data_IF_553126746065
#
_entry.id   IF_553126746065
#
_cell.length_a   1.000
_cell.length_b   1.000
_cell.length_c   1.000
_cell.angle_alpha   90.00
_cell.angle_beta   90.00
_cell.angle_gamma   90.00
#
_symmetry.space_group_name_H-M   'P 1'
#
loop_
_entity.id
_entity.type
_entity.pdbx_description
1 polymer ?
#
# COMPACT_ATOMS: atom_id res chain seq x y z
N UNK A 1 15.07 -7.94 14.33
CA UNK A 1 16.13 -8.61 13.89
C UNK A 1 15.66 -10.02 14.29
N UNK A 2 15.54 -10.88 13.82
CA UNK A 2 15.45 -12.61 13.94
C UNK A 2 16.96 -13.50 14.20
N UNK A 3 17.17 -14.30 15.78
CA UNK A 3 18.10 -14.82 15.61
C UNK A 3 17.95 -16.30 15.73
N UNK A 4 18.23 -16.96 16.02
CA UNK A 4 18.19 -18.36 15.47
C UNK A 4 19.57 -19.27 16.01
N UNK A 5 19.89 -19.50 17.61
CA UNK A 5 20.73 -20.50 18.37
C UNK A 5 20.27 -21.92 18.22
N UNK A 6 20.23 -23.08 17.84
CA UNK A 6 20.09 -24.64 18.01
C UNK A 6 19.66 -24.81 19.85
N UNK A 7 20.87 -24.43 20.43
CA UNK A 7 20.84 -24.09 22.07
C UNK A 7 20.58 -23.34 22.53
N UNK A 8 19.86 -22.39 22.61
CA UNK A 8 18.65 -20.96 22.71
C UNK A 8 20.06 -20.09 23.25
N UNK A 9 21.09 -20.42 23.65
CA UNK A 9 22.13 -19.64 24.29
C UNK A 9 22.25 -17.92 22.74
N UNK A 10 21.51 -16.79 23.56
CA UNK A 10 21.79 -15.54 22.99
C UNK A 10 22.43 -14.71 23.68
N UNK A 11 23.44 -13.54 23.13
CA UNK A 11 24.25 -12.76 23.69
C UNK A 11 23.15 -11.40 23.09
N UNK A 12 22.20 -11.03 24.52
CA UNK A 12 21.28 -10.32 23.69
C UNK A 12 21.45 -8.75 23.66
N UNK A 13 23.35 -8.57 24.34
CA UNK A 13 23.77 -7.41 24.18
C UNK A 13 23.91 -7.36 23.13
N UNK A 14 25.08 -7.81 22.47
CA UNK A 14 25.44 -7.92 20.94
C UNK A 14 24.36 -8.25 19.86
N UNK A 15 22.65 -8.77 20.21
CA UNK A 15 21.59 -8.41 19.55
C UNK A 15 21.15 -6.88 19.78
N UNK A 16 20.96 -6.69 20.80
CA UNK A 16 20.47 -5.08 20.86
C UNK A 16 20.99 -4.08 20.14
N UNK A 17 22.60 -4.29 20.07
CA UNK A 17 23.49 -3.43 19.38
C UNK A 17 23.43 -3.42 17.92
N UNK A 18 23.58 -4.28 17.39
CA UNK A 18 23.18 -4.88 15.86
C UNK A 18 21.51 -4.32 15.60
N UNK A 19 20.96 -4.68 16.31
CA UNK A 19 19.58 -3.94 16.19
C UNK A 19 19.47 -2.52 16.11
N UNK A 20 19.98 -1.73 16.97
CA UNK A 20 20.05 -0.41 16.67
C UNK A 20 21.30 0.24 15.77
N UNK A 21 22.08 -0.40 15.36
CA UNK A 21 22.95 -0.01 13.88
C UNK A 21 22.62 -0.35 12.82
N UNK A 22 21.27 -0.85 12.93
CA UNK A 22 20.41 -0.91 11.54
C UNK A 22 20.18 0.57 11.05
N UNK A 23 20.38 0.86 9.69
CA UNK A 23 19.70 1.95 9.27
C UNK A 23 18.39 2.44 9.59
N UNK A 24 17.88 3.75 9.73
CA UNK A 24 16.24 3.80 9.22
C UNK A 24 15.81 3.94 8.42
N UNK A 25 14.18 3.30 8.09
CA UNK A 25 13.70 3.62 7.24
C UNK A 25 13.52 4.68 6.40
N UNK A 26 13.71 5.93 6.61
CA UNK A 26 13.77 7.42 6.32
C UNK A 26 14.40 7.24 4.80
N UNK A 27 14.23 7.92 4.16
CA UNK A 27 14.70 7.66 2.74
C UNK A 27 14.91 6.85 2.11
N UNK A 28 14.77 5.76 1.96
CA UNK A 28 14.67 3.69 1.63
C UNK A 28 13.71 3.60 0.72
N UNK A 29 14.08 3.92 -0.67
CA UNK A 29 12.95 3.40 -1.56
C UNK A 29 13.70 1.78 -1.63
N UNK A 30 12.45 0.87 -1.06
CA UNK A 30 12.15 -0.48 -0.81
C UNK A 30 11.51 -1.08 -2.05
N UNK A 31 10.73 -0.41 -2.45
CA UNK A 31 9.79 -0.85 -4.11
C UNK A 31 10.36 -1.79 -5.06
N UNK A 32 11.54 -1.28 -5.50
CA UNK A 32 12.50 -1.97 -6.38
C UNK A 32 12.99 -3.12 -5.99
N UNK A 33 13.08 -3.70 -5.09
CA UNK A 33 13.58 -5.09 -4.39
C UNK A 33 12.74 -5.89 -3.99
N UNK A 34 11.03 -5.71 -4.17
CA UNK A 34 9.51 -6.32 -3.73
C UNK A 34 8.79 -6.54 -4.84
N UNK A 35 9.32 -6.11 -6.23
CA UNK A 35 8.35 -5.79 -7.24
C UNK A 35 8.77 -6.55 -8.62
N UNK A 36 8.03 -7.20 -9.23
CA UNK A 36 8.64 -7.49 -10.69
C UNK A 36 8.47 -6.06 -12.01
N UNK A 37 9.08 -6.59 -12.94
CA UNK A 37 9.69 -5.07 -13.79
C UNK A 37 8.72 -5.55 -15.08
N UNK A 38 7.45 -6.60 -15.63
CA UNK A 38 6.89 -6.32 -16.17
C UNK A 38 5.40 -6.76 -16.19
N UNK A 39 4.50 -5.78 -16.76
CA UNK A 39 3.32 -5.98 -16.32
C UNK A 39 2.06 -7.45 -16.87
N UNK A 40 1.68 -7.52 -15.81
CA UNK A 40 0.66 -9.05 -15.79
C UNK A 40 -0.77 -9.14 -15.56
N UNK A 41 -1.72 -9.79 -16.10
CA UNK A 41 -2.98 -9.69 -15.70
C UNK A 41 -3.13 -10.68 -14.59
N UNK A 42 -3.89 -10.58 -13.47
CA UNK A 42 -4.38 -11.30 -12.23
C UNK A 42 -5.57 -12.26 -12.56
N UNK A 43 -5.32 -13.64 -12.74
CA UNK A 43 -6.37 -14.33 -13.00
C UNK A 43 -7.26 -15.47 -11.47
N UNK A 44 -6.67 -15.08 -10.55
CA UNK A 44 -7.40 -15.82 -9.40
C UNK A 44 -8.43 -15.10 -8.16
N UNK A 45 -9.18 -15.31 -7.83
CA UNK A 45 -10.33 -14.77 -7.08
C UNK A 45 -10.31 -15.29 -5.47
N UNK A 46 -11.03 -15.40 -4.81
CA UNK A 46 -11.17 -15.55 -2.99
C UNK A 46 -10.40 -17.11 -3.30
N UNK A 47 -10.20 -17.80 -2.34
CA UNK A 47 -9.77 -19.28 -1.98
C UNK A 47 -11.96 -19.67 -2.04
N UNK A 48 -11.52 -20.82 -2.73
CA UNK A 48 -13.07 -21.72 -2.39
C UNK A 48 -12.51 -23.15 -1.91
N UNK A 49 -13.30 -23.17 -0.30
CA UNK A 49 -12.83 -24.31 0.46
C UNK A 49 -13.54 -25.52 -0.07
N UNK A 50 -14.27 -25.81 -1.08
CA UNK A 50 -14.88 -27.06 -1.61
C UNK A 50 -13.58 -27.42 -2.44
N UNK A 51 -13.09 -26.90 -3.43
CA UNK A 51 -11.81 -26.96 -4.20
C UNK A 51 -10.37 -26.88 -3.45
N UNK A 52 -10.42 -26.61 -2.83
CA UNK A 52 -9.34 -26.14 -1.65
C UNK A 52 -7.93 -25.44 -2.55
N UNK A 53 -8.93 -24.83 -3.51
CA UNK A 53 -7.61 -24.14 -4.63
C UNK A 53 -8.36 -22.63 -4.32
N UNK A 54 -8.03 -21.20 -5.04
CA UNK A 54 -8.17 -20.45 -5.18
C UNK A 54 -9.28 -20.11 -6.79
N UNK A 55 -10.15 -19.86 -6.27
CA UNK A 55 -11.01 -19.78 -7.66
C UNK A 55 -10.38 -18.74 -9.17
N UNK A 56 -10.81 -19.32 -10.00
CA UNK A 56 -10.12 -18.43 -11.56
C UNK A 56 -10.87 -17.19 -11.37
N UNK A 57 -10.03 -16.40 -12.09
CA UNK A 57 -11.10 -15.16 -12.42
C UNK A 57 -12.63 -15.02 -13.16
N UNK A 58 -13.53 -14.45 -12.50
CA UNK A 58 -15.18 -14.63 -13.32
C UNK A 58 -14.79 -13.32 -14.53
N UNK A 59 -16.11 -13.63 -14.72
CA UNK A 59 -16.45 -12.04 -15.54
C UNK A 59 -16.38 -10.83 -15.14
N UNK A 60 -15.54 -9.95 -15.98
CA UNK A 60 -15.27 -8.29 -15.03
C UNK A 60 -16.60 -7.89 -15.98
N UNK A 61 -16.49 -6.70 -14.96
CA UNK A 61 -17.86 -5.61 -15.01
C UNK A 61 -16.42 -3.94 -15.39
N UNK A 62 -15.39 -4.12 -15.11
CA UNK A 62 -14.43 -3.05 -14.72
C UNK A 62 -13.38 -3.30 -15.37
N UNK A 63 -12.36 -2.48 -15.67
CA UNK A 63 -11.15 -2.63 -15.81
C UNK A 63 -10.24 -2.11 -14.71
N UNK A 64 -9.45 -2.84 -13.68
CA UNK A 64 -8.76 -2.20 -12.36
C UNK A 64 -7.26 -2.17 -13.09
N UNK A 65 -6.61 -0.95 -13.12
CA UNK A 65 -5.23 -1.57 -13.31
C UNK A 65 -4.31 -0.80 -11.65
N UNK A 66 -3.72 -1.85 -11.74
CA UNK A 66 -3.00 -1.82 -10.10
C UNK A 66 -1.61 -1.22 -10.40
N UNK A 67 -0.71 -0.45 -9.83
CA UNK A 67 0.38 -0.72 -9.78
C UNK A 67 0.72 -1.11 -8.57
N UNK A 68 1.64 -1.94 -8.86
CA UNK A 68 2.87 -2.66 -8.04
C UNK A 68 3.47 -1.95 -7.42
N UNK A 69 3.39 -1.59 -6.26
CA UNK A 69 4.85 -1.24 -4.82
C UNK A 69 5.26 -2.47 -3.75
N UNK A 70 4.63 -3.44 -4.22
CA UNK A 70 4.67 -4.61 -3.08
C UNK A 70 3.48 -5.36 -2.63
N UNK A 71 2.54 -5.57 -3.83
CA UNK A 71 1.06 -5.62 -3.33
C UNK A 71 0.62 -6.87 -3.07
N UNK A 72 0.11 -6.90 -1.80
CA UNK A 72 -0.64 -8.36 -1.18
C UNK A 72 -1.65 -9.17 -2.13
N UNK A 73 -1.16 -10.05 -2.45
CA UNK A 73 -2.08 -10.75 -3.62
C UNK A 73 -3.37 -10.93 -3.07
N UNK A 74 -3.94 -11.07 -2.04
CA UNK A 74 -5.35 -11.15 -1.59
C UNK A 74 -5.98 -9.44 -1.84
N UNK A 75 -5.65 -8.64 -1.98
CA UNK A 75 -5.86 -7.36 -2.35
C UNK A 75 -6.50 -7.92 -4.10
N UNK A 76 -5.51 -8.20 -5.14
CA UNK A 76 -5.73 -8.26 -5.96
C UNK A 76 -7.54 -9.56 -6.52
N UNK A 77 -7.33 -10.15 -5.19
CA UNK A 77 -7.94 -11.50 -5.49
C UNK A 77 -9.30 -10.72 -5.35
N UNK A 78 -9.76 -9.95 -3.94
CA UNK A 78 -10.68 -8.96 -3.99
C UNK A 78 -10.84 -8.21 -4.58
N UNK A 79 -10.19 -7.25 -4.88
CA UNK A 79 -10.56 -6.87 -6.45
C UNK A 79 -11.31 -7.63 -7.81
N UNK A 80 -10.77 -9.04 -7.64
CA UNK A 80 -11.34 -9.48 -9.01
C UNK A 80 -12.48 -10.21 -8.42
N UNK A 81 -13.09 -10.43 -7.44
CA UNK A 81 -13.82 -11.12 -6.73
C UNK A 81 -15.27 -10.16 -6.94
N UNK A 82 -15.08 -8.85 -6.70
CA UNK A 82 -16.04 -7.73 -7.24
C UNK A 82 -15.66 -7.37 -8.57
N UNK A 83 -15.70 -8.26 -9.16
CA UNK A 83 -16.12 -8.00 -10.89
C UNK A 83 -15.13 -7.25 -11.45
N UNK A 84 -13.87 -7.22 -10.59
CA UNK A 84 -12.77 -6.45 -11.63
C UNK A 84 -11.66 -7.26 -12.39
N UNK A 85 -11.49 -7.06 -13.58
CA UNK A 85 -10.27 -7.53 -14.29
C UNK A 85 -9.01 -6.54 -14.19
N UNK A 86 -7.67 -7.13 -13.33
CA UNK A 86 -7.08 -6.32 -12.59
C UNK A 86 -6.30 -6.31 -13.36
N UNK A 87 -5.16 -5.90 -14.33
CA UNK A 87 -3.56 -5.80 -14.39
C UNK A 87 -3.06 -4.83 -14.16
N UNK A 88 -2.18 -5.92 -13.64
CA UNK A 88 -0.99 -5.31 -12.46
C UNK A 88 0.37 -4.51 -13.03
N UNK A 89 0.30 -3.29 -12.99
CA UNK A 89 1.89 -2.73 -13.66
C UNK A 89 2.84 -2.40 -12.75
N UNK A 90 4.52 -2.41 -13.18
CA UNK A 90 5.57 -2.47 -12.45
C UNK A 90 5.30 -0.92 -11.96
N UNK A 91 6.12 0.15 -10.47
CA UNK A 91 6.50 0.91 -10.29
C UNK A 91 6.83 1.91 -10.94
N UNK A 92 7.34 1.37 -11.93
CA UNK A 92 7.82 2.56 -13.63
C UNK A 92 7.25 2.66 -14.27
N UNK A 93 6.13 2.31 -14.26
CA UNK A 93 4.85 2.60 -15.25
C UNK A 93 4.43 4.21 -15.34
N UNK A 94 4.41 4.64 -16.71
CA UNK A 94 3.99 5.78 -17.39
C UNK A 94 2.74 6.14 -16.91
N UNK A 95 2.45 7.47 -16.57
CA UNK A 95 0.48 7.77 -16.95
C UNK A 95 0.45 7.00 -18.08
N UNK A 96 0.49 7.73 -19.15
CA UNK A 96 0.40 6.70 -20.85
C UNK A 96 0.31 5.52 -20.89
N UNK A 97 0.98 4.55 -20.59
CA UNK A 97 1.36 3.03 -20.18
C UNK A 97 -0.30 2.30 -20.16
N UNK A 98 -0.31 3.25 -18.18
CA UNK A 98 -1.45 3.15 -17.75
C UNK A 98 -2.59 3.37 -18.50
N UNK A 99 -2.70 4.87 -18.60
CA UNK A 99 -3.79 5.17 -20.19
C UNK A 99 -4.18 4.26 -21.67
N UNK A 100 -3.20 4.25 -21.83
CA UNK A 100 -3.32 2.76 -23.06
C UNK A 100 -4.25 1.80 -22.38
N UNK A 101 -4.27 1.22 -21.39
CA UNK A 101 -5.28 0.15 -21.15
C UNK A 101 -6.38 0.09 -21.08
N UNK A 102 -6.77 1.67 -20.98
CA UNK A 102 -8.48 2.31 -21.07
C UNK A 102 -9.20 1.67 -19.61
N UNK A 103 -8.26 1.72 -18.67
CA UNK A 103 -8.94 1.28 -17.35
C UNK A 103 -10.13 2.01 -16.54
N UNK A 104 -11.17 1.81 -15.97
CA UNK A 104 -12.01 2.08 -15.42
C UNK A 104 -11.60 3.09 -14.10
N UNK A 105 -10.51 2.45 -13.10
CA UNK A 105 -10.20 2.97 -12.03
C UNK A 105 -8.32 2.50 -11.97
N UNK A 106 -8.01 3.08 -10.74
CA UNK A 106 -6.66 2.41 -10.56
C UNK A 106 -6.73 2.44 -9.10
N UNK A 107 -5.79 1.35 -9.15
CA UNK A 107 -5.39 0.93 -7.50
C UNK A 107 -3.59 1.37 -6.94
N UNK A 108 -3.41 2.34 -6.01
CA UNK A 108 -2.31 1.96 -5.83
C UNK A 108 -1.73 1.35 -4.66
N UNK A 109 -1.01 0.39 -4.50
CA UNK A 109 -1.19 -1.03 -3.82
C UNK A 109 -0.48 -0.57 -2.29
N UNK A 110 -0.36 -1.13 -1.75
CA UNK A 110 0.84 -1.33 -0.51
C UNK A 110 2.10 -1.53 -1.05
N UNK A 111 3.11 -1.13 0.07
CA UNK A 111 4.58 -1.45 0.07
C UNK A 111 5.52 -0.76 1.09
N UNK A 112 6.78 -1.51 0.85
CA UNK A 112 7.66 -0.55 1.74
C UNK A 112 8.31 -0.13 1.76
N UNK A 113 8.91 0.64 2.55
CA UNK A 113 9.91 1.93 2.58
C UNK A 113 9.26 3.30 3.05
N UNK A 114 10.32 4.37 2.26
CA UNK A 114 9.60 5.82 2.69
C UNK A 114 8.67 6.24 1.33
N UNK A 115 7.22 6.84 1.54
CA UNK A 115 6.82 7.19 0.78
C UNK A 115 7.56 8.75 -0.12
N UNK A 116 8.05 9.24 0.90
CA UNK A 116 9.15 10.06 0.19
C UNK A 116 9.75 10.07 -1.13
N UNK A 117 10.59 8.32 -0.35
CA UNK A 117 11.77 8.35 -1.90
C UNK A 117 10.92 7.62 -3.18
N UNK A 118 10.11 6.78 -2.93
CA UNK A 118 9.10 6.06 -3.75
C UNK A 118 8.24 7.29 -4.30
N UNK A 119 7.93 8.23 -3.75
CA UNK A 119 7.10 9.29 -4.65
C UNK A 119 8.20 10.43 -5.71
N UNK A 120 9.51 10.19 -5.56
CA UNK A 120 10.21 10.36 -6.57
C UNK A 120 10.06 10.46 -7.57
N UNK A 121 9.46 9.55 -8.13
CA UNK A 121 9.07 8.62 -9.17
C UNK A 121 7.32 8.86 -9.62
N UNK A 122 6.69 7.93 -8.48
CA UNK A 122 5.42 7.80 -8.74
C UNK A 122 4.82 9.09 -8.31
N UNK A 123 4.94 10.05 -7.87
CA UNK A 123 3.69 10.95 -7.44
C UNK A 123 3.68 11.71 -8.83
N UNK A 124 4.63 12.07 -9.91
CA UNK A 124 4.07 12.64 -11.24
C UNK A 124 3.12 11.81 -12.17
N UNK A 125 3.34 10.55 -11.51
CA UNK A 125 2.33 9.88 -12.47
C UNK A 125 1.07 9.77 -11.71
N UNK A 126 1.27 9.95 -10.69
CA UNK A 126 -0.30 9.69 -9.60
C UNK A 126 -0.80 10.88 -10.16
N UNK A 127 -0.39 12.54 -9.78
CA UNK A 127 -0.72 13.34 -10.53
C UNK A 127 -1.54 13.85 -11.98
N UNK A 128 -0.97 12.98 -12.88
CA UNK A 128 -1.50 12.64 -14.28
C UNK A 128 -2.41 11.91 -14.46
N UNK A 129 -2.57 10.91 -13.49
CA UNK A 129 -3.80 9.88 -13.05
C UNK A 129 -4.80 10.77 -12.63
N UNK A 130 -4.32 11.58 -11.98
CA UNK A 130 -5.69 11.99 -10.98
C UNK A 130 -6.33 13.26 -11.77
N UNK A 131 -5.61 14.15 -12.75
CA UNK A 131 -6.30 15.01 -13.61
C UNK A 131 -6.94 14.15 -14.87
N UNK A 132 -6.80 13.15 -15.08
CA UNK A 132 -7.68 12.57 -15.64
C UNK A 132 -8.89 11.88 -15.45
N UNK A 133 -9.02 12.37 -14.01
CA UNK A 133 -10.28 11.95 -13.29
C UNK A 133 -10.67 10.57 -13.22
N UNK A 134 -9.71 9.62 -13.05
CA UNK A 134 -10.25 8.10 -13.18
C UNK A 134 -10.17 8.20 -11.70
N UNK A 135 -11.26 7.28 -11.07
CA UNK A 135 -11.79 6.37 -9.75
C UNK A 135 -9.86 6.00 -9.56
N UNK A 136 -9.46 6.67 -8.38
CA UNK A 136 -8.06 6.31 -7.88
C UNK A 136 -8.49 5.39 -6.64
N UNK A 137 -8.51 4.10 -5.98
CA UNK A 137 -8.12 3.49 -4.30
C UNK A 137 -7.08 3.24 -4.35
N UNK A 138 -6.71 3.77 -3.14
CA UNK A 138 -4.94 3.43 -2.63
C UNK A 138 -5.23 2.79 -0.89
N UNK A 139 -3.76 1.63 -1.28
CA UNK A 139 -3.65 1.31 0.39
C UNK A 139 -2.21 1.69 1.07
N UNK A 140 -2.48 1.63 2.30
CA UNK A 140 -0.83 1.93 2.75
C UNK A 140 0.01 3.11 1.77
N UNK A 141 1.18 2.28 1.44
CA UNK A 141 2.22 3.41 0.91
C UNK A 141 1.73 4.09 -0.04
N UNK A 142 0.38 3.49 -1.43
CA UNK A 142 -0.17 3.97 -1.96
C UNK A 142 -0.88 4.93 -1.61
N UNK A 143 -1.46 5.28 -0.36
CA UNK A 143 -2.22 6.16 0.19
C UNK A 143 -1.45 7.26 0.44
N UNK A 144 -0.31 7.02 1.06
CA UNK A 144 0.78 7.67 1.42
C UNK A 144 1.09 8.57 0.24
N UNK A 145 1.63 7.97 -1.06
CA UNK A 145 1.87 8.42 -2.17
C UNK A 145 0.74 9.32 -2.90
N UNK A 146 -0.40 8.84 -2.55
CA UNK A 146 -1.61 9.62 -3.22
C UNK A 146 -1.69 10.94 -2.54
N UNK A 147 -1.42 11.25 -0.91
CA UNK A 147 -1.54 12.38 -0.02
C UNK A 147 -0.24 13.56 -0.60
N UNK A 148 0.98 12.48 -0.87
CA UNK A 148 1.95 13.57 -1.31
C UNK A 148 0.97 13.71 -2.98
N UNK A 149 1.18 12.98 -3.59
CA UNK A 149 0.40 14.08 -4.87
C UNK A 149 -0.47 14.82 -4.93
N UNK A 150 -1.16 15.22 -3.99
CA UNK A 150 -2.26 16.12 -4.05
C UNK A 150 -1.73 17.78 -2.93
N UNK A 151 -0.31 17.25 -2.62
CA UNK A 151 0.50 18.40 -1.79
C UNK A 151 0.51 17.98 -0.42
N UNK A 152 0.38 17.06 0.39
CA UNK A 152 0.35 16.43 1.74
C UNK A 152 1.20 16.14 1.84
N UNK A 153 2.22 16.43 3.17
CA UNK A 153 3.46 15.66 3.97
C UNK A 153 3.27 14.36 4.49
N UNK A 154 3.93 13.45 4.72
CA UNK A 154 4.32 12.05 5.26
C UNK A 154 5.39 12.40 6.58
N UNK A 155 5.14 11.41 7.18
CA UNK A 155 6.15 11.61 8.44
C UNK A 155 6.69 10.18 8.92
N UNK A 156 7.61 9.85 9.16
CA UNK A 156 8.05 9.00 10.10
C UNK A 156 7.58 9.01 10.87
N UNK A 157 7.13 7.73 11.53
CA UNK A 157 6.54 7.38 13.20
C UNK A 157 7.56 7.17 13.79
N UNK A 158 7.56 7.04 15.33
CA UNK A 158 8.46 6.94 15.77
C UNK A 158 8.52 4.89 16.37
N UNK A 159 7.06 5.02 16.76
CA UNK A 159 6.81 3.60 16.57
C UNK A 159 5.80 3.51 15.12
N UNK A 160 6.03 2.40 14.31
CA UNK A 160 4.78 1.97 13.18
C UNK A 160 3.68 1.03 14.10
N UNK A 161 2.61 1.54 13.70
CA UNK A 161 1.59 0.30 13.91
C UNK A 161 1.71 -0.85 13.58
N UNK A 162 1.72 -2.21 14.16
CA UNK A 162 1.74 -3.28 13.68
C UNK A 162 0.66 -4.20 14.49
N UNK A 163 -0.53 -4.37 13.42
CA UNK A 163 -1.35 -5.33 14.72
C UNK A 163 -2.82 -5.42 14.27
N UNK A 164 -3.85 -5.99 14.42
CA UNK A 164 -4.96 -6.31 13.69
C UNK A 164 -6.12 -5.65 14.92
N UNK A 165 -6.02 -5.26 16.08
CA UNK A 165 -6.93 -4.42 16.99
C UNK A 165 -6.57 -2.82 17.01
N UNK A 166 -6.18 -2.32 16.16
CA UNK A 166 -5.88 -1.04 16.73
C UNK A 166 -7.54 -0.57 15.95
N UNK A 167 -7.64 0.72 17.19
CA UNK A 167 -9.10 1.31 17.08
C UNK A 167 -8.64 2.59 15.88
N UNK A 168 -9.77 3.15 15.36
CA UNK A 168 -9.65 4.20 14.61
C UNK A 168 -11.10 4.80 14.24
N UNK A 169 -11.12 5.80 14.78
CA UNK A 169 -12.38 6.93 14.64
C UNK A 169 -12.89 7.40 13.69
N UNK A 170 -13.77 7.10 12.79
CA UNK A 170 -14.42 7.55 11.81
C UNK A 170 -15.06 8.63 11.87
N UNK A 171 -14.80 9.45 11.75
CA UNK A 171 -15.90 10.94 11.75
C UNK A 171 -17.02 10.98 11.06
N UNK A 172 -16.94 10.15 10.05
CA UNK A 172 -18.33 9.84 9.07
C UNK A 172 -19.60 9.78 9.82
N UNK A 173 -19.14 8.67 10.79
CA UNK A 173 -20.10 7.74 11.74
C UNK A 173 -20.26 7.97 13.20
N UNK A 174 -19.23 9.00 13.22
CA UNK A 174 -18.93 8.96 15.13
C UNK A 174 -18.80 7.80 15.76
N UNK A 175 -18.18 6.56 14.76
CA UNK A 175 -17.72 5.67 15.58
C UNK A 175 -16.47 5.10 15.24
N UNK A 176 -16.03 4.49 16.21
CA UNK A 176 -14.69 3.72 16.76
C UNK A 176 -14.63 2.43 16.07
N UNK A 177 -14.16 2.22 14.81
CA UNK A 177 -13.76 0.81 14.07
C UNK A 177 -12.55 0.10 14.88
N UNK A 178 -12.01 -1.27 14.69
CA UNK A 178 -11.44 -2.12 14.79
C UNK A 178 -10.76 -2.53 13.69
N UNK A 179 -9.58 -1.97 13.15
CA UNK A 179 -8.30 -2.36 12.03
C UNK A 179 -7.76 -3.16 11.94
N UNK A 180 -6.81 -3.58 11.10
CA UNK A 180 -5.68 -4.01 10.77
C UNK A 180 -4.83 -2.68 10.49
N UNK A 181 -3.32 -2.46 10.71
CA UNK A 181 -2.18 -1.72 10.96
C UNK A 181 -1.26 -2.57 10.62
N UNK A 182 -0.48 -2.17 9.61
CA UNK A 182 1.11 -2.21 9.20
C UNK A 182 1.75 -1.65 8.29
N UNK A 183 2.18 -0.23 9.27
CA UNK A 183 2.69 0.72 8.49
C UNK A 183 3.39 1.35 9.36
N UNK A 184 4.87 1.99 8.88
CA UNK A 184 5.90 3.03 9.84
C UNK A 184 6.27 4.76 9.46
N UNK A 185 4.88 4.67 8.55
CA UNK A 185 4.87 6.12 7.84
C UNK A 185 3.11 6.20 7.65
N UNK A 186 3.06 7.80 8.23
CA UNK A 186 1.55 8.74 8.54
C UNK A 186 1.60 9.44 7.41
N UNK A 187 0.20 10.18 6.98
CA UNK A 187 0.16 11.79 6.50
C UNK A 187 -0.01 12.10 7.63
N UNK A 188 0.53 13.75 7.43
CA UNK A 188 -0.03 14.62 8.10
C UNK A 188 -0.96 15.32 7.83
N UNK A 189 -1.78 15.04 8.45
CA UNK A 189 -3.62 15.95 8.65
C UNK A 189 -3.54 17.36 8.18
N UNK A 190 -2.68 17.95 9.08
CA UNK A 190 -2.54 19.40 8.86
C UNK A 190 -2.23 19.85 7.64
N UNK A 191 -1.39 19.17 7.00
CA UNK A 191 -1.26 19.53 5.68
C UNK A 191 -1.75 18.86 4.68
N UNK A 192 -3.27 18.37 4.91
CA UNK A 192 -4.40 18.16 3.78
C UNK A 192 -4.44 19.57 2.83
N UNK A 193 -4.82 19.54 1.96
CA UNK A 193 -4.97 20.60 0.81
C UNK A 193 -6.76 20.88 1.17
N UNK A 194 -7.04 21.79 0.71
CA UNK A 194 -8.56 21.92 0.97
C UNK A 194 -9.82 21.48 -0.02
N UNK A 195 -9.29 20.52 -0.99
CA UNK A 195 -9.72 19.52 -1.33
C UNK A 195 -9.54 18.10 -1.17
N UNK A 196 -9.10 17.79 0.45
CA UNK A 196 -8.90 16.31 0.80
C UNK A 196 -9.10 16.82 2.37
N UNK A 197 -9.77 15.88 2.91
CA UNK A 197 -10.19 15.77 3.88
C UNK A 197 -9.96 14.39 4.86
N UNK A 198 -9.57 14.44 5.81
CA UNK A 198 -9.28 12.86 6.55
C UNK A 198 -10.71 13.11 7.04
N UNK A 199 -10.77 11.41 7.25
CA UNK A 199 -12.71 10.95 7.48
C UNK A 199 -12.28 9.61 8.69
N UNK A 200 -11.03 9.08 8.92
CA UNK A 200 -10.50 8.60 9.74
C UNK A 200 -9.42 8.87 10.17
N UNK A 201 -9.00 8.49 12.00
CA UNK A 201 -8.04 8.73 12.67
C UNK A 201 -7.78 7.77 13.79
N UNK A 202 -6.06 7.27 13.67
CA UNK A 202 -5.98 6.51 14.46
C UNK A 202 -6.10 6.84 15.82
N UNK A 203 -6.82 6.43 17.06
CA UNK A 203 -6.96 6.49 18.15
C UNK A 203 -5.46 6.17 19.15
N UNK A 204 -4.33 6.01 18.49
CA UNK A 204 -3.14 5.68 19.14
C UNK A 204 -2.32 7.08 19.07
N UNK A 205 -2.64 7.71 18.22
CA UNK A 205 -1.52 9.04 17.70
C UNK A 205 -2.50 9.88 17.33
#
# INVERSE_FOLDING_TARGET
IVAHDPEGRFDLAALRARAKALPSMAGLDLVPMVTGAKAYDWDEADWDWKTGNFAPAGNAKFHVVAIDYGVKRNILRLLTERGCKVTVMPPSASADEIMALKPDGVFLANGPGDPAATGAYSVPVIRAVLDRKLPTFCICLGHQMLALAIGAKTMKMRQGHHGANHPVMDYTTDKVEIVSMNHGFAVDASTLPANARETHRSLFD
#
